data_IF_484620209246
#
_entry.id   IF_484620209246
#
_cell.length_a   1.000
_cell.length_b   1.000
_cell.length_c   1.000
_cell.angle_alpha   90.00
_cell.angle_beta   90.00
_cell.angle_gamma   90.00
#
_symmetry.space_group_name_H-M   'P 1'
#
loop_
_entity.id
_entity.type
_entity.pdbx_description
1 polymer ?
#
# COMPACT_ATOMS: atom_id res chain seq x y z
N UNK A 1 16.60 6.47 3.91
CA UNK A 1 15.12 6.66 3.25
C UNK A 1 14.16 6.37 3.89
N UNK A 2 14.10 5.61 5.36
CA UNK A 2 12.94 6.00 6.16
C UNK A 2 13.27 7.21 6.66
N UNK A 3 13.96 7.82 7.51
CA UNK A 3 14.07 9.67 7.75
C UNK A 3 13.62 10.06 6.99
N UNK A 4 13.73 10.15 5.58
CA UNK A 4 13.16 10.99 4.49
C UNK A 4 11.49 10.48 4.48
N UNK A 5 11.19 9.82 4.45
CA UNK A 5 9.67 9.09 4.04
C UNK A 5 8.97 9.40 5.37
N UNK A 6 9.45 9.51 6.87
CA UNK A 6 8.76 9.89 7.80
C UNK A 6 7.82 10.83 7.54
N UNK A 7 8.42 12.25 6.74
CA UNK A 7 7.94 13.46 6.66
C UNK A 7 7.05 14.00 5.50
N UNK A 8 6.44 12.49 4.92
CA UNK A 8 4.86 12.36 3.97
C UNK A 8 4.41 11.78 4.60
N UNK A 9 3.06 11.87 4.44
CA UNK A 9 1.70 11.43 4.40
C UNK A 9 1.75 9.70 4.31
N UNK A 10 2.20 10.22 2.62
CA UNK A 10 1.87 8.24 1.93
C UNK A 10 3.80 8.23 0.71
N UNK A 11 4.22 7.10 1.32
CA UNK A 11 5.13 6.65 1.08
C UNK A 11 5.10 6.14 -0.62
N UNK A 12 4.14 5.72 -1.22
CA UNK A 12 3.47 5.73 -2.62
C UNK A 12 2.43 6.65 -3.35
N UNK A 13 2.11 6.36 -4.12
CA UNK A 13 1.48 7.22 -5.42
C UNK A 13 0.12 6.53 -4.73
N UNK A 14 -1.26 7.71 -4.54
CA UNK A 14 -2.48 7.43 -4.16
C UNK A 14 -3.25 8.80 -3.41
N UNK A 15 -4.43 8.52 -3.30
CA UNK A 15 -5.07 9.57 -2.67
C UNK A 15 -6.12 9.06 -1.73
N UNK A 16 -6.61 9.95 -0.85
CA UNK A 16 -7.90 9.54 -0.09
C UNK A 16 -9.25 9.13 -1.18
N UNK A 17 -9.10 10.06 -1.96
CA UNK A 17 -10.39 9.52 -2.99
C UNK A 17 -10.00 8.29 -3.86
N UNK A 18 -9.22 7.54 -4.02
CA UNK A 18 -9.02 6.76 -4.86
C UNK A 18 -8.93 5.54 -3.63
N UNK A 19 -8.35 5.66 -2.60
CA UNK A 19 -8.66 4.70 -1.61
C UNK A 19 -10.22 4.51 -1.12
N UNK A 20 -10.98 6.19 -0.92
CA UNK A 20 -12.54 5.29 -0.81
C UNK A 20 -12.98 5.02 -1.90
N UNK A 21 -12.55 4.86 -3.58
CA UNK A 21 -13.10 4.68 -4.47
C UNK A 21 -13.31 3.22 -4.55
N UNK A 22 -11.60 2.60 -4.13
CA UNK A 22 -11.89 1.10 -4.10
C UNK A 22 -12.40 0.83 -2.57
N UNK A 23 -12.61 1.06 -1.77
CA UNK A 23 -13.25 0.92 -0.61
C UNK A 23 -15.07 1.08 -1.17
N UNK A 24 -15.46 1.44 -1.97
CA UNK A 24 -16.76 1.02 -2.51
C UNK A 24 -17.10 -0.03 -2.86
N UNK A 25 -16.25 -0.74 -3.23
CA UNK A 25 -16.33 -1.84 -4.23
C UNK A 25 -16.28 -3.45 -2.84
N UNK A 26 -16.31 -2.77 -1.95
CA UNK A 26 -16.48 -3.83 -0.58
C UNK A 26 -17.77 -3.79 0.04
N UNK A 27 -18.68 -4.45 0.58
CA UNK A 27 -19.90 -4.48 0.35
C UNK A 27 -20.19 -5.08 1.61
N UNK A 28 -19.46 -5.58 2.52
CA UNK A 28 -19.57 -7.42 3.77
C UNK A 28 -19.00 -6.46 4.82
N UNK A 29 -18.24 -5.65 5.25
CA UNK A 29 -17.52 -5.22 6.46
C UNK A 29 -18.54 -4.54 7.60
N UNK A 30 -18.32 -5.02 8.27
CA UNK A 30 -19.26 -5.19 10.21
C UNK A 30 -17.91 -4.60 11.18
N UNK A 31 -18.40 -4.07 11.65
CA UNK A 31 -17.76 -3.73 13.07
C UNK A 31 -16.77 -4.99 14.03
N UNK A 32 -17.25 -5.87 13.46
CA UNK A 32 -16.80 -7.59 13.96
C UNK A 32 -15.25 -7.69 12.50
N UNK A 33 -15.37 -7.36 11.80
CA UNK A 33 -14.43 -7.75 10.10
C UNK A 33 -13.10 -6.80 11.23
N UNK A 34 -11.90 -8.10 10.78
CA UNK A 34 -10.74 -8.01 10.32
C UNK A 34 -9.84 -7.63 9.18
N UNK A 35 -9.16 -6.60 9.23
CA UNK A 35 -8.88 -5.81 8.14
C UNK A 35 -7.03 -5.75 8.41
N UNK A 36 -6.16 -6.19 7.71
CA UNK A 36 -4.62 -5.98 7.25
C UNK A 36 -4.30 -5.25 5.99
N UNK A 37 -3.54 -3.75 6.56
CA UNK A 37 -2.98 -3.25 5.69
C UNK A 37 -1.51 -3.57 5.41
N UNK A 38 -0.95 -3.61 4.43
CA UNK A 38 0.21 -4.54 4.35
C UNK A 38 0.78 -4.11 3.32
N UNK A 39 2.28 -3.34 4.12
CA UNK A 39 3.29 -2.51 3.92
C UNK A 39 2.52 -0.96 4.11
N UNK A 40 1.73 -0.72 5.12
CA UNK A 40 0.76 1.03 5.50
C UNK A 40 1.67 1.83 5.68
N UNK A 41 3.23 1.75 5.69
CA UNK A 41 3.81 3.22 5.62
C UNK A 41 3.50 3.42 7.02
N UNK A 42 3.64 4.76 6.94
CA UNK A 42 2.74 5.79 7.94
C UNK A 42 1.39 5.67 8.57
N UNK A 43 0.95 5.18 7.35
CA UNK A 43 -0.96 5.13 7.52
C UNK A 43 -1.55 6.11 7.00
N UNK A 44 -1.04 6.29 5.63
CA UNK A 44 -1.86 7.60 5.30
C UNK A 44 -3.05 7.09 4.88
N UNK A 45 -3.25 6.15 4.04
CA UNK A 45 -4.22 5.36 3.34
C UNK A 45 -4.80 4.87 4.46
N UNK A 46 -4.27 3.83 5.54
CA UNK A 46 -4.94 3.17 6.82
C UNK A 46 -5.91 4.04 7.96
N UNK A 47 -5.51 5.04 7.83
CA UNK A 47 -6.30 6.36 8.63
C UNK A 47 -7.39 6.36 7.94
N UNK A 48 -7.36 6.93 6.23
CA UNK A 48 -8.80 7.20 5.44
C UNK A 48 -9.98 5.69 5.89
N UNK A 49 -9.29 4.46 5.72
CA UNK A 49 -10.11 3.39 5.13
C UNK A 49 -10.68 3.31 7.24
N UNK A 50 -9.82 3.52 8.00
CA UNK A 50 -10.70 3.28 9.24
C UNK A 50 -11.68 4.56 9.16
N UNK A 51 -11.48 5.41 9.27
CA UNK A 51 -12.88 6.49 9.15
C UNK A 51 -14.02 6.18 8.14
N UNK A 52 -13.69 5.28 7.32
CA UNK A 52 -14.77 5.18 6.45
C UNK A 52 -15.56 3.56 6.56
N UNK A 53 -14.42 2.23 6.82
CA UNK A 53 -14.75 1.54 7.15
C UNK A 53 -14.88 1.41 8.39
N UNK A 54 -16.26 0.01 8.64
CA UNK A 54 -15.98 -0.39 10.12
C UNK A 54 -14.93 -1.37 10.48
N UNK A 55 -14.99 -1.95 12.06
CA UNK A 55 -14.01 -3.22 11.99
C UNK A 55 -12.35 -2.24 12.35
N UNK A 56 -11.74 -3.47 13.14
CA UNK A 56 -10.29 -3.30 13.62
C UNK A 56 -9.57 -3.82 12.02
N UNK A 57 -8.73 -2.31 11.97
CA UNK A 57 -7.24 -2.38 11.32
C UNK A 57 -5.93 -2.45 11.99
N UNK A 58 -5.12 -3.61 11.10
CA UNK A 58 -3.78 -3.81 11.76
C UNK A 58 -3.30 -3.52 10.93
N UNK A 59 -2.16 -2.34 11.00
CA UNK A 59 -1.02 -2.00 9.72
C UNK A 59 0.16 -2.75 9.88
N UNK A 60 0.58 -3.56 8.91
CA UNK A 60 2.09 -4.40 9.04
C UNK A 60 3.38 -3.57 8.16
N UNK A 61 4.17 -2.79 9.00
CA UNK A 61 5.58 -2.41 7.28
C UNK A 61 6.60 -2.60 8.49
N UNK A 62 7.69 -2.88 7.57
CA UNK A 62 8.53 -3.31 8.00
C UNK A 62 9.42 -2.65 8.89
N UNK A 63 9.55 -1.20 8.67
CA UNK A 63 9.94 -0.23 9.37
C UNK A 63 9.83 0.40 10.23
N UNK A 64 10.06 0.37 11.49
CA UNK A 64 9.71 0.72 12.89
C UNK A 64 9.61 2.23 13.10
N UNK A 65 10.43 2.60 12.39
CA UNK A 65 10.16 4.37 12.13
C UNK A 65 8.80 4.88 11.65
N UNK A 66 7.82 4.24 10.83
CA UNK A 66 7.19 3.96 10.18
C UNK A 66 5.93 3.52 10.89
N UNK A 67 5.91 2.42 11.83
CA UNK A 67 4.98 1.97 12.41
C UNK A 67 4.98 2.97 13.87
N UNK A 68 5.73 3.81 14.47
CA UNK A 68 5.72 4.48 15.52
C UNK A 68 5.23 6.16 15.19
N UNK A 69 4.94 6.61 13.81
CA UNK A 69 4.40 7.13 13.27
C UNK A 69 3.30 6.56 12.95
N UNK A 70 2.86 6.04 12.52
CA UNK A 70 1.41 5.02 12.31
C UNK A 70 0.58 5.25 13.75
N UNK A 71 1.33 4.61 14.85
CA UNK A 71 -0.03 4.49 15.73
C UNK A 71 0.24 6.15 16.63
N UNK A 72 1.08 7.07 16.13
CA UNK A 72 0.72 8.40 16.79
C UNK A 72 -0.21 9.18 15.52
N UNK A 73 -0.46 8.49 14.34
CA UNK A 73 -1.59 9.16 13.69
C UNK A 73 -3.06 8.40 13.77
N UNK A 74 -2.68 7.07 14.50
CA UNK A 74 -3.90 6.97 14.75
C UNK A 74 -4.82 7.55 15.99
N UNK A 75 -3.60 7.78 17.06
CA UNK A 75 -3.93 8.70 18.27
C UNK A 75 -4.17 10.01 18.05
N UNK A 76 -3.57 10.57 17.20
CA UNK A 76 -4.36 11.99 17.01
C UNK A 76 -5.82 11.95 16.51
N UNK A 77 -6.04 10.72 16.08
CA UNK A 77 -7.57 10.70 15.14
C UNK A 77 -8.39 10.06 16.08
N UNK A 78 -8.41 9.63 17.51
CA UNK A 78 -8.62 8.73 18.45
C UNK A 78 -8.90 7.19 17.79
N UNK A 79 -8.19 6.84 16.52
CA UNK A 79 -8.42 5.91 16.69
C UNK A 79 -7.85 4.03 17.32
N UNK A 80 -6.83 4.82 17.47
CA UNK A 80 -6.22 3.23 18.53
C UNK A 80 -6.45 2.25 18.83
N UNK A 81 -8.03 2.68 19.77
CA UNK A 81 -8.89 1.32 20.00
C UNK A 81 -9.60 0.20 19.06
N UNK A 82 -9.35 0.87 17.54
CA UNK A 82 -9.07 0.01 16.48
C UNK A 82 -8.32 -0.46 15.41
N UNK A 83 -7.66 0.82 15.84
CA UNK A 83 -6.26 0.65 14.50
C UNK A 83 -4.99 0.46 15.23
N UNK A 84 -4.01 -0.51 14.98
CA UNK A 84 -3.08 -1.01 15.29
C UNK A 84 -1.76 -1.15 14.07
N UNK A 85 -1.08 -0.23 14.61
CA UNK A 85 0.34 -0.94 13.46
C UNK A 85 1.77 -1.74 14.32
N UNK A 86 1.83 -2.52 13.55
CA UNK A 86 2.75 -3.73 14.14
C UNK A 86 4.27 -4.12 12.95
N UNK A 87 5.04 -3.80 14.09
CA UNK A 87 6.78 -3.91 12.88
C UNK A 87 6.25 -5.69 12.69
N UNK A 88 6.59 -5.95 11.06
CA UNK A 88 6.67 -6.82 10.93
C UNK A 88 6.80 -7.18 9.28
N UNK A 89 7.30 -8.18 8.45
CA UNK A 89 7.44 -8.47 7.36
C UNK A 89 6.11 -9.07 6.35
N UNK A 90 5.53 -8.33 5.45
CA UNK A 90 4.54 -8.49 5.08
C UNK A 90 4.40 -10.08 3.99
N UNK A 91 5.97 -10.60 3.77
CA UNK A 91 5.91 -12.16 3.69
C UNK A 91 5.95 -13.21 4.88
N UNK A 92 5.88 -12.52 6.39
CA UNK A 92 6.23 -13.20 7.24
C UNK A 92 4.71 -12.81 8.25
N UNK A 93 3.51 -13.45 7.38
CA UNK A 93 2.04 -12.89 8.67
C UNK A 93 1.96 -13.67 9.71
N UNK A 94 1.76 -13.34 10.58
CA UNK A 94 1.57 -14.48 11.87
C UNK A 94 -0.31 -13.97 11.89
N UNK A 95 -1.16 -14.08 11.06
CA UNK A 95 -2.71 -14.19 11.32
C UNK A 95 -2.87 -15.32 10.98
N UNK A 96 -3.81 -15.80 11.87
CA UNK A 96 -4.91 -17.29 11.63
C UNK A 96 -5.40 -17.35 10.24
N UNK A 97 -5.17 -18.39 9.39
CA UNK A 97 -6.28 -18.83 8.14
C UNK A 97 -7.31 -18.79 8.34
N UNK A 98 -7.40 -18.00 7.43
CA UNK A 98 -9.37 -17.96 6.94
C UNK A 98 -9.64 -16.79 8.19
N UNK A 99 -9.00 -16.10 8.81
CA UNK A 99 -9.21 -14.88 9.46
C UNK A 99 -9.82 -13.64 9.69
N UNK A 100 -9.16 -13.31 7.97
CA UNK A 100 -9.18 -11.88 7.39
C UNK A 100 -10.60 -11.33 6.73
N UNK A 101 -11.29 -10.86 6.59
CA UNK A 101 -12.25 -9.76 6.14
C UNK A 101 -12.12 -9.27 4.74
N UNK A 102 -10.95 -8.45 5.30
CA UNK A 102 -10.23 -7.82 3.71
C UNK A 102 -8.59 -7.45 4.06
N UNK A 103 -7.80 -7.86 2.87
CA UNK A 103 -6.70 -7.57 2.92
C UNK A 103 -6.14 -6.12 1.90
N UNK A 104 -5.68 -5.07 2.36
CA UNK A 104 -5.56 -4.05 1.72
C UNK A 104 -3.76 -3.87 1.23
N UNK A 105 -3.52 -3.16 0.32
CA UNK A 105 -1.85 -2.91 0.02
C UNK A 105 -1.83 -1.93 -1.08
N UNK A 106 -1.35 -0.66 -0.77
CA UNK A 106 -1.60 0.59 -1.13
C UNK A 106 0.06 0.43 -1.82
N UNK A 107 0.45 0.17 -3.21
CA UNK A 107 2.29 0.72 -3.68
C UNK A 107 2.89 0.07 -2.85
N UNK A 108 2.84 -1.49 -2.62
CA UNK A 108 3.30 -2.36 -1.27
C UNK A 108 3.62 -3.32 -1.83
N UNK A 109 2.68 -4.29 -2.51
CA UNK A 109 2.77 -6.17 -3.03
C UNK A 109 4.40 -6.43 -3.60
N UNK A 110 4.61 -5.44 -4.49
CA UNK A 110 5.43 -5.75 -5.06
C UNK A 110 6.86 -5.89 -4.61
N UNK A 111 6.81 -5.33 -3.80
CA UNK A 111 8.14 -5.63 -2.80
C UNK A 111 8.17 -7.22 -2.53
N UNK A 112 7.24 -7.84 -2.35
CA UNK A 112 7.65 -9.57 -2.22
C UNK A 112 7.13 -10.16 -3.47
N UNK A 113 6.88 -9.79 -4.71
CA UNK A 113 6.34 -9.73 -5.82
C UNK A 113 5.12 -10.26 -5.94
N UNK A 114 3.93 -9.96 -6.81
CA UNK A 114 2.81 -9.30 -7.27
C UNK A 114 2.30 -11.07 -7.19
N UNK A 115 2.98 -12.13 -7.76
CA UNK A 115 2.15 -13.55 -7.80
C UNK A 115 2.25 -14.17 -6.43
N UNK A 116 3.06 -13.67 -5.77
CA UNK A 116 3.33 -14.29 -4.64
C UNK A 116 2.41 -14.01 -3.78
N UNK A 117 2.41 -12.58 -3.41
CA UNK A 117 1.77 -11.71 -2.42
C UNK A 117 0.45 -12.63 -2.54
N UNK A 118 -0.48 -12.55 -3.62
CA UNK A 118 -1.96 -13.41 -4.32
C UNK A 118 -1.56 -14.59 -3.71
N UNK A 119 -0.80 -15.62 -4.02
CA UNK A 119 -1.17 -16.99 -3.53
C UNK A 119 -0.71 -16.77 -2.09
N UNK A 120 0.19 -15.93 -1.35
CA UNK A 120 0.41 -16.32 -0.18
C UNK A 120 -0.75 -15.71 0.89
N UNK A 121 -1.13 -14.22 0.48
CA UNK A 121 -2.58 -13.76 1.22
C UNK A 121 -3.67 -14.03 1.57
N UNK A 122 -3.98 -15.04 -0.02
CA UNK A 122 -5.33 -15.56 0.00
C UNK A 122 -5.50 -16.75 1.30
N UNK A 123 -4.49 -17.20 1.93
CA UNK A 123 -4.52 -18.11 3.26
C UNK A 123 -5.05 -17.59 4.02
N UNK A 124 -5.13 -16.42 4.35
CA UNK A 124 -5.43 -15.67 5.71
C UNK A 124 -6.98 -15.02 5.34
N UNK A 125 -7.33 -14.79 3.62
CA UNK A 125 -8.67 -14.21 3.90
C UNK A 125 -9.48 -15.21 3.99
N UNK A 126 -11.18 -14.89 4.91
CA UNK A 126 -11.80 -15.86 4.77
C UNK A 126 -12.85 -15.80 3.35
N UNK A 127 -13.23 -16.65 3.11
CA UNK A 127 -13.88 -17.32 2.16
C UNK A 127 -15.29 -16.15 1.89
N UNK A 128 -14.78 -15.34 0.79
CA UNK A 128 -15.86 -13.98 0.83
C UNK A 128 -15.11 -12.88 1.09
N UNK A 129 -14.11 -12.86 1.60
CA UNK A 129 -13.27 -11.72 2.01
C UNK A 129 -12.49 -10.85 0.39
N UNK A 130 -11.94 -9.97 0.42
CA UNK A 130 -11.71 -8.87 -0.37
C UNK A 130 -10.16 -8.72 -0.29
N UNK A 131 -9.48 -8.94 -1.39
CA UNK A 131 -8.10 -8.34 -1.19
C UNK A 131 -8.24 -6.95 -2.22
N UNK A 132 -7.80 -5.69 -1.45
CA UNK A 132 -7.26 -4.84 -2.54
C UNK A 132 -5.64 -4.61 -2.62
N UNK A 133 -5.10 -3.86 -3.86
CA UNK A 133 -4.00 -3.67 -4.50
C UNK A 133 -3.84 -2.74 -5.08
N UNK A 134 -3.27 -1.69 -5.27
CA UNK A 134 -2.33 -1.04 -6.34
C UNK A 134 -1.22 -1.62 -6.71
N UNK A 135 -0.95 -1.74 -8.26
CA UNK A 135 0.33 -2.48 -8.72
C UNK A 135 0.97 -1.21 -9.84
N UNK A 136 1.93 -1.71 -10.34
CA UNK A 136 2.57 -0.62 -11.19
C UNK A 136 2.43 -1.74 -11.96
N UNK A 137 1.57 -0.92 -13.71
CA UNK A 137 1.57 -1.68 -14.88
C UNK A 137 1.77 -0.69 -15.92
N UNK A 138 1.82 -1.81 -17.43
CA UNK A 138 2.14 -1.19 -18.68
C UNK A 138 0.55 -0.86 -19.07
N UNK A 139 0.47 0.64 -19.48
CA UNK A 139 -0.80 0.90 -20.43
C UNK A 139 -0.87 0.50 -22.01
N UNK A 140 0.37 0.22 -22.30
CA UNK A 140 0.39 -0.04 -24.03
C UNK A 140 1.64 -1.29 -23.89
N UNK A 141 1.25 -2.39 -25.53
CA UNK A 141 2.64 -2.79 -25.43
C UNK A 141 3.78 -2.23 -26.21
N UNK A 142 3.56 -0.95 -26.77
CA UNK A 142 4.72 -0.07 -27.32
C UNK A 142 4.94 0.85 -26.02
N UNK A 143 6.30 1.47 -26.12
CA UNK A 143 6.77 2.03 -24.94
C UNK A 143 8.46 2.04 -25.89
N UNK A 144 8.91 3.61 -25.28
CA UNK A 144 10.23 4.18 -25.32
C UNK A 144 11.16 2.85 -24.11
N UNK A 145 12.28 2.49 -25.28
CA UNK A 145 13.15 1.98 -24.47
C UNK A 145 13.70 2.20 -23.34
N UNK A 146 13.98 3.56 -22.97
CA UNK A 146 14.66 4.10 -21.73
C UNK A 146 13.48 3.65 -20.47
N UNK A 147 12.15 3.86 -20.86
CA UNK A 147 11.14 3.74 -19.95
C UNK A 147 11.17 2.19 -19.42
N UNK A 148 11.26 0.88 -20.61
CA UNK A 148 10.85 -0.42 -20.34
C UNK A 148 12.15 -0.81 -19.57
N UNK A 149 13.44 -0.18 -20.14
CA UNK A 149 14.65 -1.35 -19.17
C UNK A 149 14.68 -0.26 -17.66
N UNK A 150 14.16 1.22 -17.31
CA UNK A 150 14.08 1.37 -15.96
C UNK A 150 13.52 0.46 -15.08
N UNK A 151 11.87 0.11 -16.06
CA UNK A 151 11.09 -0.56 -14.80
C UNK A 151 11.44 -2.03 -14.73
N UNK A 152 12.39 -2.53 -15.83
CA UNK A 152 12.20 -3.62 -15.86
C UNK A 152 13.70 -4.01 -15.12
N UNK A 153 14.73 -3.46 -14.90
CA UNK A 153 15.55 -2.55 -13.68
C UNK A 153 15.12 -3.08 -12.49
N UNK A 154 14.03 -2.13 -11.58
CA UNK A 154 13.79 -1.67 -10.76
C UNK A 154 12.88 -2.83 -10.54
N UNK A 155 11.76 -3.39 -11.79
CA UNK A 155 10.42 -4.02 -11.03
C UNK A 155 10.09 -5.17 -12.38
N UNK A 156 10.77 -6.51 -12.12
CA UNK A 156 10.77 -7.26 -13.47
C UNK A 156 9.28 -7.78 -13.45
N UNK A 157 8.54 -7.83 -12.46
CA UNK A 157 6.71 -8.61 -12.60
C UNK A 157 6.25 -7.39 -13.16
N UNK A 158 6.39 -6.12 -13.58
CA UNK A 158 5.69 -4.91 -13.96
C UNK A 158 4.77 -5.82 -15.58
N UNK A 159 3.99 -5.86 -15.47
CA UNK A 159 3.12 -6.59 -16.33
C UNK A 159 1.92 -5.51 -17.15
N UNK A 160 1.16 -5.55 -18.17
CA UNK A 160 -0.24 -5.23 -18.40
C UNK A 160 -1.29 -5.51 -17.62
N UNK A 161 -2.61 -4.54 -17.62
CA UNK A 161 -3.73 -4.52 -17.11
C UNK A 161 -4.16 -5.64 -17.13
N UNK A 162 -4.78 -6.41 -18.66
CA UNK A 162 -4.87 -7.79 -18.85
C UNK A 162 -4.56 -8.94 -17.89
N UNK A 163 -2.98 -8.74 -18.12
CA UNK A 163 -1.97 -9.90 -17.66
C UNK A 163 -1.94 -9.93 -16.03
N UNK A 164 -2.19 -8.81 -15.42
CA UNK A 164 -2.18 -8.44 -14.15
C UNK A 164 -3.71 -9.10 -13.76
N UNK A 165 -4.54 -8.55 -13.96
CA UNK A 165 -5.96 -9.31 -13.94
C UNK A 165 -6.10 -11.12 -13.71
N UNK A 166 -5.69 -11.27 -14.79
CA UNK A 166 -5.21 -13.40 -15.60
C UNK A 166 -4.18 -13.82 -14.00
N UNK A 167 -3.25 -13.40 -13.57
CA UNK A 167 -3.05 -12.96 -12.50
C UNK A 167 -3.37 -13.66 -11.42
N UNK A 168 -4.28 -12.32 -10.85
CA UNK A 168 -5.69 -12.62 -9.75
C UNK A 168 -6.32 -13.12 -9.86
N UNK A 169 -6.71 -13.87 -11.24
CA UNK A 169 -7.80 -14.92 -11.48
C UNK A 169 -7.11 -16.69 -11.15
N UNK A 170 -5.88 -16.33 -11.55
CA UNK A 170 -5.15 -17.45 -11.66
C UNK A 170 -4.76 -17.76 -10.33
N UNK A 171 -4.84 -17.18 -9.29
CA UNK A 171 -4.38 -17.02 -7.53
C UNK A 171 -5.65 -17.58 -6.78
N UNK A 172 -6.71 -17.41 -7.76
CA UNK A 172 -8.35 -17.86 -7.24
C UNK A 172 -9.13 -16.48 -6.70
N UNK A 173 -8.95 -15.83 -7.48
CA UNK A 173 -9.91 -14.67 -7.00
C UNK A 173 -10.49 -14.24 -8.12
N UNK A 174 -12.08 -13.59 -7.65
CA UNK A 174 -12.73 -13.13 -8.83
C UNK A 174 -12.57 -11.82 -8.85
N UNK A 175 -12.15 -11.13 -9.79
CA UNK A 175 -11.63 -9.66 -9.86
C UNK A 175 -13.80 -8.75 -9.85
N UNK A 176 -13.04 -8.03 -8.67
CA UNK A 176 -14.72 -7.16 -8.64
C UNK A 176 -14.38 -5.61 -9.74
N UNK A 177 -13.12 -4.98 -9.23
CA UNK A 177 -12.81 -3.92 -9.90
C UNK A 177 -11.40 -3.82 -10.35
N UNK A 178 -11.42 -2.67 -11.69
CA UNK A 178 -10.00 -2.40 -11.59
C UNK A 178 -10.45 -1.00 -12.00
N UNK A 179 -9.35 -0.13 -11.89
CA UNK A 179 -9.25 1.62 -12.63
C UNK A 179 -7.61 1.80 -12.22
N UNK A 180 -7.84 3.00 -13.30
CA UNK A 180 -6.16 3.71 -13.45
C UNK A 180 -6.46 4.83 -12.10
N UNK A 181 -5.57 4.67 -11.33
CA UNK A 181 -5.16 5.96 -10.60
C UNK A 181 -4.84 7.07 -11.65
N UNK A 182 -5.93 8.30 -11.06
CA UNK A 182 -5.70 9.33 -11.80
C UNK A 182 -3.95 10.20 -11.68
N UNK A 183 -3.59 10.99 -12.39
CA UNK A 183 -2.56 11.52 -12.39
C UNK A 183 -1.80 12.43 -10.97
N UNK A 184 -2.78 12.70 -10.15
CA UNK A 184 -2.80 14.07 -8.83
C UNK A 184 -2.84 12.90 -8.00
N UNK A 185 -2.69 11.48 -7.94
CA UNK A 185 -2.02 10.66 -6.97
C UNK A 185 -0.83 10.97 -7.00
N UNK A 186 0.32 10.98 -8.35
CA UNK A 186 1.52 10.95 -8.64
C UNK A 186 2.07 12.51 -8.07
N UNK A 187 1.31 13.75 -9.00
CA UNK A 187 1.86 15.01 -8.40
C UNK A 187 1.64 15.12 -7.73
N UNK A 188 0.58 15.34 -6.57
CA UNK A 188 0.17 16.21 -5.81
C UNK A 188 0.06 15.63 -4.65
N UNK A 189 0.09 14.24 -4.62
CA UNK A 189 -0.10 13.46 -3.89
C UNK A 189 1.48 12.63 -3.34
N UNK A 190 1.90 12.79 -3.79
CA UNK A 190 3.21 11.59 -3.88
C UNK A 190 4.72 12.86 -4.10
N UNK A 191 4.44 12.84 -5.54
CA UNK A 191 6.09 13.88 -5.84
C UNK A 191 5.91 15.46 -4.76
N UNK A 192 4.70 16.37 -5.16
CA UNK A 192 5.32 17.53 -4.40
C UNK A 192 5.27 17.50 -2.88
N UNK A 193 4.72 16.61 -2.23
CA UNK A 193 5.00 16.28 -0.77
C UNK A 193 6.49 15.74 -0.51
N UNK A 194 6.85 15.03 -1.65
CA UNK A 194 8.35 14.46 -1.42
C UNK A 194 9.37 15.32 -2.08
N UNK A 195 8.87 16.80 -2.63
CA UNK A 195 9.90 17.59 -2.86
C UNK A 195 10.13 18.41 -1.50
N UNK A 196 8.95 18.75 -0.43
CA UNK A 196 8.99 18.98 0.45
C UNK A 196 9.64 18.79 1.62
N UNK A 197 9.82 17.43 1.71
CA UNK A 197 10.59 16.22 2.49
C UNK A 197 11.95 16.39 2.05
N UNK A 198 12.40 17.07 0.98
CA UNK A 198 14.17 16.22 0.20
C UNK A 198 14.60 17.38 1.09
N UNK A 199 13.56 18.97 1.45
CA UNK A 199 14.27 20.48 1.48
C UNK A 199 14.60 20.01 3.36
N UNK A 200 13.46 19.34 3.70
CA UNK A 200 13.91 19.33 5.40
C UNK A 200 14.93 17.88 5.58
N UNK A 201 14.87 17.41 4.43
CA UNK A 201 15.93 16.02 4.89
C UNK A 201 17.41 16.70 4.56
N UNK A 202 17.40 17.70 3.45
CA UNK A 202 18.81 18.02 3.30
C UNK A 202 19.31 19.04 3.88
N UNK A 203 18.45 19.38 4.99
CA UNK A 203 18.62 21.22 5.95
C UNK A 203 19.57 20.36 7.06
N UNK A 204 18.29 19.11 7.73
CA UNK A 204 18.65 17.73 8.30
C UNK A 204 20.27 17.60 8.82
N UNK A 205 20.45 16.43 7.67
CA UNK A 205 21.64 16.08 7.38
C UNK A 205 22.58 16.68 6.09
N UNK A 206 22.70 17.71 6.79
CA UNK A 206 23.78 19.35 5.66
C UNK A 206 25.01 18.33 6.01
N UNK A 207 26.00 18.24 5.49
CA UNK A 207 27.61 18.19 5.24
C UNK A 207 27.59 16.30 5.55
N UNK A 208 25.79 15.50 5.31
CA UNK A 208 26.43 13.78 5.40
C UNK A 208 25.92 13.95 3.76
N UNK A 209 27.25 12.59 3.99
CA UNK A 209 27.24 11.69 2.12
C UNK A 209 25.59 10.94 1.82
N UNK A 210 24.72 11.08 2.93
CA UNK A 210 23.51 10.76 2.22
C UNK A 210 22.82 11.70 1.62
N UNK A 211 23.38 12.92 1.56
CA UNK A 211 22.47 13.88 0.95
C UNK A 211 23.26 14.48 -0.50
N UNK A 212 24.35 13.29 -0.70
CA UNK A 212 25.13 13.56 -2.33
C UNK A 212 24.66 12.11 -3.18
N UNK A 213 23.89 11.01 -2.52
CA UNK A 213 23.61 9.75 -3.33
C UNK A 213 22.31 10.31 -3.28
#
# INVERSE_FOLDING_TARGET
>A
ICDFFLNTERQGPGSPEVTLKALSFIDNLTDKSLIADLGCGTGGQTMILAQHAPGKITGIDFFPGFIERFNKNAEKLNLQNRVKGIVGSMDDLSFEKDSLDLIWSEGAIYNIGFERGLKEWRNYLKPGGYLAVSESVWFTDQRPAEIHDFWMSAYTEIDTVPNKVAQIQKAGYIPVATFILPENCWIEHYFAPQAKAEEIFRRKHAGSRIVEE
#
